data_IF_682802383224
#
_entry.id   IF_682802383224
#
_cell.length_a   1.000
_cell.length_b   1.000
_cell.length_c   1.000
_cell.angle_alpha   90.00
_cell.angle_beta   90.00
_cell.angle_gamma   90.00
#
_symmetry.space_group_name_H-M   'P 1'
#
loop_
_entity.id
_entity.type
_entity.pdbx_description
1 polymer ?
#
# COMPACT_ATOMS: atom_id res chain seq x y z
N UNK A 1 19.17 -13.71 -20.20
CA UNK A 1 19.59 -12.58 -18.97
C UNK A 1 19.12 -11.12 -18.78
N UNK A 2 19.21 -10.76 -19.76
CA UNK A 2 18.83 -9.14 -19.97
C UNK A 2 17.32 -9.12 -19.86
N UNK A 3 16.64 -9.66 -20.23
CA UNK A 3 14.98 -10.27 -20.59
C UNK A 3 14.20 -10.12 -18.53
N UNK A 4 15.35 -11.37 -17.99
CA UNK A 4 15.29 -11.55 -16.42
C UNK A 4 15.38 -10.09 -15.72
N UNK A 5 16.14 -9.10 -15.86
CA UNK A 5 16.27 -7.99 -15.56
C UNK A 5 15.35 -7.34 -16.12
N UNK A 6 14.85 -7.07 -16.89
CA UNK A 6 13.64 -6.10 -17.25
C UNK A 6 12.39 -6.16 -16.40
N UNK A 7 11.76 -7.91 -16.66
CA UNK A 7 10.77 -8.34 -15.91
C UNK A 7 11.07 -7.89 -14.16
N UNK A 8 12.09 -7.74 -13.25
CA UNK A 8 12.39 -7.34 -12.02
C UNK A 8 12.46 -5.73 -11.82
N UNK A 9 12.70 -5.40 -12.91
CA UNK A 9 12.61 -3.73 -12.81
C UNK A 9 11.29 -3.04 -13.14
N UNK A 10 10.56 -4.05 -13.72
CA UNK A 10 9.07 -3.60 -13.66
C UNK A 10 8.05 -3.86 -12.65
N UNK A 11 8.43 -5.30 -11.93
CA UNK A 11 7.80 -5.52 -10.72
C UNK A 11 8.30 -4.69 -9.75
N UNK A 12 9.74 -4.06 -9.20
CA UNK A 12 9.75 -2.78 -8.20
C UNK A 12 8.96 -1.97 -9.07
N UNK A 13 8.84 -0.97 -10.06
CA UNK A 13 8.44 -0.10 -10.58
C UNK A 13 6.92 -0.25 -10.23
N UNK A 14 6.31 -1.61 -10.41
CA UNK A 14 4.73 -1.52 -10.55
C UNK A 14 4.82 -1.86 -8.70
N UNK A 15 5.40 -1.55 -7.84
CA UNK A 15 5.24 -1.70 -6.25
C UNK A 15 6.01 -0.51 -5.73
N UNK A 16 6.74 0.51 -6.08
CA UNK A 16 7.29 1.22 -5.99
C UNK A 16 6.64 3.06 -6.17
N UNK A 17 5.96 2.81 -7.50
CA UNK A 17 5.29 3.66 -7.91
C UNK A 17 4.17 3.98 -7.46
N UNK A 18 3.04 3.08 -7.20
CA UNK A 18 2.22 3.44 -6.00
C UNK A 18 2.32 3.80 -4.41
N UNK A 19 3.35 3.59 -4.24
CA UNK A 19 3.76 3.79 -2.85
C UNK A 19 4.25 5.37 -2.08
N UNK A 20 4.84 5.68 -3.36
CA UNK A 20 5.26 7.06 -3.77
C UNK A 20 3.78 7.94 -4.01
N UNK A 21 3.36 7.75 -4.69
CA UNK A 21 2.29 8.18 -5.23
C UNK A 21 1.02 8.68 -4.48
N UNK A 22 0.66 7.29 -3.25
CA UNK A 22 -0.03 7.09 -2.44
C UNK A 22 0.00 8.32 -1.75
N UNK A 23 1.49 8.41 -0.82
CA UNK A 23 1.95 9.20 0.04
C UNK A 23 1.77 10.93 -0.39
N UNK A 24 2.06 11.24 -1.51
CA UNK A 24 1.72 12.30 -2.06
C UNK A 24 0.50 12.40 -1.71
N UNK A 25 -0.55 11.74 -2.52
CA UNK A 25 -2.63 11.85 -2.50
C UNK A 25 -2.38 12.14 -0.97
N UNK A 26 -2.24 10.94 -0.34
CA UNK A 26 -2.55 11.12 1.32
C UNK A 26 -2.15 12.60 2.35
N UNK A 27 -0.95 13.33 1.47
CA UNK A 27 -0.89 15.20 1.82
C UNK A 27 -2.08 15.74 1.49
N UNK A 28 -2.45 15.60 0.03
CA UNK A 28 -3.65 16.85 -0.22
C UNK A 28 -4.46 16.22 0.40
N UNK A 29 -4.88 15.03 1.12
CA UNK A 29 -6.30 14.66 1.88
C UNK A 29 -6.12 15.51 3.16
N UNK A 30 -4.74 15.13 3.65
CA UNK A 30 -4.14 16.22 4.77
C UNK A 30 -4.71 17.88 4.75
N UNK A 31 -3.55 18.61 3.55
CA UNK A 31 -4.16 19.81 3.29
C UNK A 31 -5.31 20.00 2.98
N UNK A 32 -6.26 19.65 2.72
CA UNK A 32 -7.53 19.60 2.43
C UNK A 32 -8.78 19.38 3.16
N UNK A 33 -7.92 18.95 4.51
CA UNK A 33 -8.79 18.64 5.63
C UNK A 33 -10.11 17.62 5.36
N UNK A 34 -9.96 16.60 4.06
CA UNK A 34 -10.46 15.65 3.76
C UNK A 34 -10.60 14.41 4.85
N UNK A 35 -11.20 13.66 5.06
CA UNK A 35 -11.39 12.85 6.25
C UNK A 35 -11.33 13.32 7.35
N UNK A 36 -11.77 14.36 8.06
CA UNK A 36 -11.76 15.27 9.41
C UNK A 36 -12.20 13.83 10.35
N UNK A 37 -13.05 13.18 10.20
CA UNK A 37 -13.46 12.02 11.59
C UNK A 37 -12.17 11.30 11.58
N UNK A 38 -11.25 10.75 11.30
CA UNK A 38 -10.06 9.79 10.91
C UNK A 38 -8.82 11.16 11.54
N UNK A 39 -8.85 12.43 11.78
CA UNK A 39 -7.39 13.27 12.21
C UNK A 39 -7.22 13.49 13.88
N UNK A 40 -7.93 12.16 14.24
CA UNK A 40 -7.10 11.73 15.69
C UNK A 40 -5.99 10.89 15.81
N UNK A 41 -4.99 11.58 16.64
CA UNK A 41 -3.66 10.62 17.03
C UNK A 41 -3.64 9.27 17.00
N UNK A 42 -2.90 8.34 16.71
CA UNK A 42 -2.66 6.93 16.87
C UNK A 42 -2.10 7.15 18.89
N UNK A 43 -1.27 7.76 18.40
CA UNK A 43 -0.63 7.98 20.15
C UNK A 43 -0.07 9.52 19.89
N UNK A 44 -0.47 9.91 21.13
CA UNK A 44 0.50 11.30 20.91
C UNK A 44 1.69 10.84 21.92
N UNK A 45 1.79 10.26 22.95
CA UNK A 45 2.97 10.05 23.80
C UNK A 45 4.20 9.46 22.71
N UNK A 46 3.68 8.85 22.01
CA UNK A 46 4.35 7.75 21.33
C UNK A 46 5.19 8.55 19.86
N UNK A 47 4.04 8.73 19.07
CA UNK A 47 4.16 9.39 18.11
C UNK A 47 4.15 10.76 17.51
N UNK A 48 3.56 11.43 18.76
CA UNK A 48 2.86 12.70 18.45
C UNK A 48 1.73 13.01 17.70
N UNK A 49 1.63 14.19 18.00
CA UNK A 49 0.08 14.24 16.72
C UNK A 49 0.10 14.56 15.60
N UNK A 50 0.76 14.54 14.85
CA UNK A 50 0.87 14.39 13.10
C UNK A 50 0.96 13.20 12.71
N UNK A 51 1.27 11.68 13.60
CA UNK A 51 0.70 10.55 13.19
C UNK A 51 -1.12 10.06 13.39
N UNK A 52 -1.80 10.47 12.29
CA UNK A 52 -3.26 10.18 12.84
C UNK A 52 -3.92 8.99 11.89
N UNK A 53 -5.09 8.29 12.28
CA UNK A 53 -5.46 7.08 11.76
C UNK A 53 -5.86 7.38 10.39
N UNK A 54 -6.24 8.81 9.97
CA UNK A 54 -5.83 9.39 8.87
C UNK A 54 -5.38 8.89 7.64
N UNK A 55 -3.88 8.75 8.03
CA UNK A 55 -2.83 8.51 6.98
C UNK A 55 -3.05 7.00 7.20
N UNK A 56 -3.02 5.99 8.14
CA UNK A 56 -3.33 4.34 8.00
C UNK A 56 -3.87 4.15 7.26
N UNK A 57 -5.31 4.63 7.45
CA UNK A 57 -6.52 4.05 6.69
C UNK A 57 -5.95 4.72 4.99
N UNK A 58 -6.14 5.53 5.04
CA UNK A 58 -5.52 6.54 3.57
C UNK A 58 -4.53 5.90 2.66
N UNK A 59 -3.49 5.73 3.41
CA UNK A 59 -2.35 5.26 2.40
C UNK A 59 -2.69 3.83 2.23
N UNK A 60 -3.31 2.49 2.88
CA UNK A 60 -3.41 1.44 2.63
C UNK A 60 -4.72 1.20 1.21
N UNK A 61 -4.97 2.18 1.58
CA UNK A 61 -6.56 1.75 0.82
C UNK A 61 -6.06 2.70 -0.88
N UNK A 62 -5.44 3.57 -0.75
CA UNK A 62 -4.97 4.62 -2.64
C UNK A 62 -3.52 3.76 -2.63
N UNK A 63 -3.12 2.91 -1.77
CA UNK A 63 -1.86 2.22 -2.29
C UNK A 63 -2.54 0.76 -3.03
N UNK A 64 -3.83 0.02 -2.19
CA UNK A 64 -4.25 -1.04 -3.21
C UNK A 64 -4.46 -0.58 -4.04
N UNK A 65 -5.56 0.50 -4.80
CA UNK A 65 -6.10 0.83 -5.63
C UNK A 65 -4.78 1.01 -6.83
N UNK A 66 -4.33 2.07 -6.54
CA UNK A 66 -2.72 2.57 -7.71
C UNK A 66 -2.29 1.17 -7.45
N UNK A 67 -2.08 0.29 -7.31
CA UNK A 67 -1.13 -1.02 -7.28
C UNK A 67 -2.00 -1.95 -7.87
N UNK A 68 -3.23 -2.07 -7.62
CA UNK A 68 -4.24 -2.88 -8.58
C UNK A 68 -4.03 -2.48 -9.91
N UNK A 69 -4.28 -1.10 -9.82
CA UNK A 69 -4.72 -0.43 -11.51
C UNK A 69 -3.23 -0.31 -12.48
N UNK A 70 -2.02 -0.69 -11.79
CA UNK A 70 -0.77 -0.55 -12.36
C UNK A 70 -0.32 -1.77 -12.94
N UNK A 71 -0.84 -2.93 -12.02
CA UNK A 71 -0.93 -4.40 -12.27
C UNK A 71 -1.61 -5.58 -13.02
N UNK A 72 -2.76 -4.53 -13.51
CA UNK A 72 -3.84 -5.19 -13.66
C UNK A 72 -3.41 -5.79 -15.01
N UNK A 73 -2.51 -5.86 -15.92
CA UNK A 73 -2.37 -6.81 -16.42
C UNK A 73 -1.63 -7.70 -16.68
N UNK A 74 -1.19 -7.88 -15.02
CA UNK A 74 -0.68 -9.33 -14.51
C UNK A 74 -1.41 -9.97 -13.52
N UNK A 75 -2.83 -9.57 -13.52
CA UNK A 75 -4.13 -9.94 -13.06
C UNK A 75 -4.55 -10.95 -13.79
N UNK A 76 -4.61 -11.14 -15.12
CA UNK A 76 -4.65 -12.96 -15.74
C UNK A 76 -3.49 -13.65 -15.56
N UNK A 77 -2.61 -13.33 -15.61
CA UNK A 77 -1.07 -14.30 -15.49
C UNK A 77 -0.89 -14.54 -14.01
N UNK A 78 -1.66 -14.50 -12.60
CA UNK A 78 -1.21 -14.88 -11.27
C UNK A 78 -2.55 -16.03 -10.97
N UNK A 79 -2.96 -16.59 -11.98
CA UNK A 79 -3.96 -17.73 -11.81
C UNK A 79 -2.52 -19.09 -11.42
N UNK A 80 -1.43 -19.03 -11.72
CA UNK A 80 -0.26 -19.73 -11.19
C UNK A 80 0.11 -19.48 -9.60
N UNK A 81 -0.40 -18.46 -9.31
CA UNK A 81 0.52 -18.00 -7.69
C UNK A 81 -1.10 -18.66 -7.01
N UNK A 82 -2.32 -18.77 -7.33
CA UNK A 82 -3.11 -19.12 -6.43
C UNK A 82 -3.06 -20.67 -5.81
N UNK A 83 -1.84 -21.43 -6.71
CA UNK A 83 -1.65 -22.27 -6.40
C UNK A 83 -0.08 -23.04 -5.13
N UNK A 84 0.39 -21.82 -4.76
CA UNK A 84 1.00 -21.76 -3.76
C UNK A 84 0.80 -21.43 -2.47
N UNK A 85 -0.36 -20.40 -2.23
CA UNK A 85 -1.23 -20.42 -1.34
C UNK A 85 -2.79 -21.14 -0.77
N UNK A 86 -2.60 -22.28 -1.47
CA UNK A 86 -3.74 -23.22 -1.48
C UNK A 86 -3.91 -24.12 -0.37
N UNK A 87 -3.18 -23.91 1.11
CA UNK A 87 -3.16 -24.68 2.01
C UNK A 87 -4.48 -24.30 2.80
N UNK A 88 -4.88 -22.77 3.14
CA UNK A 88 -5.94 -22.38 4.00
C UNK A 88 -6.50 -21.09 3.50
N UNK A 89 -6.32 -20.53 2.45
CA UNK A 89 -7.09 -19.20 2.16
C UNK A 89 -6.89 -18.68 0.73
N UNK A 90 -7.90 -18.98 -0.38
CA UNK A 90 -8.24 -18.99 -1.62
C UNK A 90 -9.23 -17.97 -1.78
N UNK A 91 -8.46 -16.63 -2.42
CA UNK A 91 -8.61 -15.74 -2.92
C UNK A 91 -8.99 -15.86 -4.58
N UNK A 92 -10.28 -16.31 -4.36
CA UNK A 92 -10.84 -16.48 -6.18
C UNK A 92 -11.00 -15.27 -7.26
N UNK A 93 -10.50 -13.60 -6.53
CA UNK A 93 -10.97 -12.94 -7.33
C UNK A 93 -9.28 -12.25 -7.09
N UNK A 94 -8.44 -12.42 -8.25
CA UNK A 94 -7.07 -11.76 -8.26
C UNK A 94 -7.09 -10.35 -8.44
N UNK A 95 -7.99 -9.53 -9.15
CA UNK A 95 -8.29 -8.32 -8.35
C UNK A 95 -8.28 -7.91 -7.10
N UNK A 96 -8.44 -8.81 -6.19
CA UNK A 96 -9.26 -8.53 -4.81
C UNK A 96 -7.67 -9.20 -4.20
N UNK A 97 -6.96 -9.81 -4.90
CA UNK A 97 -5.69 -10.17 -4.74
C UNK A 97 -4.89 -8.91 -4.71
N UNK A 98 -4.32 -8.58 -5.38
CA UNK A 98 -3.71 -7.28 -5.59
C UNK A 98 -3.84 -6.16 -5.04
N UNK A 99 -5.09 -5.80 -4.91
CA UNK A 99 -5.35 -4.80 -3.88
C UNK A 99 -4.84 -4.83 -2.13
N UNK A 100 -5.30 -6.36 -1.94
CA UNK A 100 -4.83 -6.86 -0.69
C UNK A 100 -3.37 -6.41 -0.58
N UNK A 101 -2.73 -7.31 -1.40
CA UNK A 101 -1.19 -7.09 -1.40
C UNK A 101 -0.63 -5.35 -1.69
N UNK A 102 -1.44 -4.55 -2.43
CA UNK A 102 -1.31 -3.58 -2.52
C UNK A 102 -1.97 -2.68 -0.97
N UNK A 103 -2.52 -3.07 -0.67
CA UNK A 103 -3.06 -2.56 0.95
C UNK A 103 -2.09 -2.84 2.34
N UNK A 104 -1.59 -4.43 2.23
CA UNK A 104 -0.56 -4.53 2.76
C UNK A 104 0.79 -3.45 2.45
N UNK A 105 1.36 -3.40 1.45
CA UNK A 105 2.65 -2.61 1.22
C UNK A 105 2.49 -1.39 1.87
N UNK A 106 1.24 -0.56 1.66
CA UNK A 106 0.75 0.79 2.14
C UNK A 106 0.86 0.34 3.78
N UNK A 107 0.09 -0.34 4.04
CA UNK A 107 -0.01 -0.51 5.37
C UNK A 107 1.52 -0.41 6.30
N UNK A 108 2.56 -1.42 5.76
CA UNK A 108 3.55 -1.45 5.96
C UNK A 108 4.59 -0.15 6.16
N UNK A 109 4.42 0.50 4.70
CA UNK A 109 4.76 1.37 4.94
C UNK A 109 4.80 2.70 6.07
N UNK A 110 3.30 2.74 6.61
CA UNK A 110 2.67 3.51 7.48
C UNK A 110 3.47 3.39 8.91
N UNK A 111 3.30 1.51 9.02
CA UNK A 111 4.34 0.99 10.09
C UNK A 111 5.62 1.69 10.66
N UNK A 112 6.19 1.47 9.80
CA UNK A 112 7.80 1.68 9.45
C UNK A 112 7.46 3.04 9.31
N UNK A 113 7.05 4.03 9.32
CA UNK A 113 7.10 5.27 9.15
C UNK A 113 6.91 5.92 10.72
N UNK A 114 6.57 5.20 11.77
CA UNK A 114 6.33 5.39 13.07
C UNK A 114 7.31 5.10 13.75
N UNK A 115 8.23 4.73 13.60
CA UNK A 115 9.43 4.71 14.54
C UNK A 115 10.18 6.10 14.03
N UNK A 116 10.20 6.62 13.28
CA UNK A 116 10.85 7.94 12.44
C UNK A 116 10.02 8.58 13.48
N UNK A 117 9.29 9.09 13.98
CA UNK A 117 7.91 10.12 14.91
C UNK A 117 8.51 9.40 16.41
N UNK A 118 8.81 8.31 16.76
CA UNK A 118 9.33 7.41 18.15
C UNK A 118 10.82 8.31 18.36
N UNK A 119 12.21 8.16 17.08
CA UNK A 119 13.31 8.56 17.40
C UNK A 119 13.39 10.68 17.79
N UNK A 120 11.99 11.07 17.09
CA UNK A 120 12.51 12.38 17.29
C UNK A 120 11.69 13.14 18.31
#
# INVERSE_FOLDING_TARGET
MLEIYSSKTIYLAGTLIPLIVSNILHMIVVKKNWLSILNFPINEGWFGKNKTYRGFIVIPLVNGILYTILNWSESYSVSEFNTVINHNFSINNPTLFLFIIGGIYGLFYVIFELPNSFIK
#
